data_IF_648677673643
#
_entry.id   IF_648677673643
#
_cell.length_a   1.000
_cell.length_b   1.000
_cell.length_c   1.000
_cell.angle_alpha   90.00
_cell.angle_beta   90.00
_cell.angle_gamma   90.00
#
_symmetry.space_group_name_H-M   'P 1'
#
loop_
_entity.id
_entity.type
_entity.pdbx_description
1 polymer ?
#
# COMPACT_ATOMS: atom_id res chain seq x y z
N UNK A 1 -10.83 23.51 -23.15
CA UNK A 1 -11.50 22.93 -21.37
C UNK A 1 -10.19 23.15 -20.86
N UNK A 2 -10.26 23.87 -19.89
CA UNK A 2 -9.09 23.52 -18.94
C UNK A 2 -8.60 22.25 -18.15
N UNK A 3 -7.71 21.24 -18.71
CA UNK A 3 -7.24 20.06 -18.31
C UNK A 3 -6.58 20.25 -16.97
N UNK A 4 -7.39 20.64 -15.65
CA UNK A 4 -7.01 20.46 -14.33
C UNK A 4 -6.22 19.29 -14.14
N UNK A 5 -4.93 18.96 -14.35
CA UNK A 5 -4.43 17.97 -13.83
C UNK A 5 -4.69 17.49 -12.46
N UNK A 6 -4.91 16.71 -11.94
CA UNK A 6 -4.77 16.00 -10.59
C UNK A 6 -3.28 16.43 -9.98
N UNK A 7 -3.27 17.05 -9.06
CA UNK A 7 -1.87 16.98 -8.04
C UNK A 7 -1.74 15.90 -7.37
N UNK A 8 -0.15 15.05 -7.10
CA UNK A 8 -0.37 14.87 -6.60
C UNK A 8 -0.44 14.83 -5.02
N UNK A 9 -0.80 13.94 -4.35
CA UNK A 9 -0.88 14.14 -2.49
C UNK A 9 0.72 13.66 -1.82
N UNK A 10 1.04 15.21 -1.12
CA UNK A 10 2.31 14.89 -0.25
C UNK A 10 2.30 13.71 0.49
N UNK A 11 3.20 13.26 0.18
CA UNK A 11 3.52 12.22 2.10
C UNK A 11 3.94 12.58 2.75
N UNK A 12 4.12 12.05 4.19
CA UNK A 12 5.12 11.61 5.18
C UNK A 12 4.93 10.42 5.37
N UNK A 13 5.92 9.94 5.27
CA UNK A 13 6.28 8.22 5.65
C UNK A 13 6.66 8.22 7.72
N UNK A 14 6.11 7.18 8.38
CA UNK A 14 6.69 7.14 9.69
C UNK A 14 7.10 5.71 9.50
N UNK A 15 8.38 5.59 10.16
CA UNK A 15 8.87 4.40 10.41
C UNK A 15 8.81 3.77 12.16
N UNK A 16 8.46 2.76 12.27
CA UNK A 16 8.64 1.69 13.37
C UNK A 16 10.46 2.35 14.32
N UNK A 17 10.64 2.79 15.31
CA UNK A 17 11.69 2.86 16.02
C UNK A 17 12.84 2.73 15.58
N UNK A 18 12.25 0.71 15.10
CA UNK A 18 13.74 0.12 14.76
C UNK A 18 13.58 -0.75 13.59
N UNK A 19 13.04 0.22 12.55
CA UNK A 19 12.89 -0.13 11.11
C UNK A 19 14.71 0.04 10.78
N UNK A 20 15.09 -0.70 10.23
CA UNK A 20 16.30 -0.80 8.90
C UNK A 20 15.89 -0.43 8.17
N UNK A 21 15.50 -1.01 7.31
CA UNK A 21 14.76 -0.72 5.50
C UNK A 21 13.96 0.48 5.33
N UNK A 22 14.84 1.48 4.76
CA UNK A 22 14.44 2.91 4.62
C UNK A 22 13.77 2.47 2.57
N UNK A 23 13.20 3.29 2.46
CA UNK A 23 12.48 3.52 0.85
C UNK A 23 13.68 3.68 0.37
N UNK A 24 14.48 2.81 -1.05
CA UNK A 24 15.08 3.51 -1.61
C UNK A 24 14.69 3.43 -3.35
N UNK A 25 15.54 3.37 -4.44
CA UNK A 25 14.91 3.45 -5.83
C UNK A 25 14.33 2.44 -6.13
N UNK A 26 13.73 2.51 -7.24
CA UNK A 26 13.24 1.21 -8.25
C UNK A 26 14.32 0.07 -8.32
N UNK A 27 15.85 0.80 -8.84
CA UNK A 27 16.73 -0.25 -8.56
C UNK A 27 16.86 -0.88 -7.07
N UNK A 28 16.69 -0.56 -5.90
CA UNK A 28 16.74 -0.99 -4.51
C UNK A 28 17.89 -0.49 -4.46
N UNK A 29 18.49 0.43 -4.89
CA UNK A 29 19.71 1.15 -4.59
C UNK A 29 19.50 2.45 -3.27
N UNK A 30 20.14 2.31 -2.68
CA UNK A 30 19.71 3.96 -1.33
C UNK A 30 20.62 4.77 -2.37
N UNK A 31 19.85 5.78 -2.16
CA UNK A 31 20.16 6.77 -2.28
C UNK A 31 20.49 8.47 -1.55
N UNK A 32 20.55 9.44 -1.89
CA UNK A 32 20.70 10.76 -0.83
C UNK A 32 19.55 10.94 -0.03
N UNK A 33 18.24 10.74 -0.82
CA UNK A 33 17.18 11.25 -1.33
C UNK A 33 16.27 9.94 -1.14
N UNK A 34 14.67 9.91 -0.35
CA UNK A 34 14.12 8.53 -0.13
C UNK A 34 12.73 8.93 -1.31
N UNK A 35 13.19 8.08 -2.48
CA UNK A 35 12.08 8.62 -3.81
C UNK A 35 10.95 7.75 -3.33
N UNK A 36 9.71 7.82 -3.82
CA UNK A 36 8.48 7.08 -4.14
C UNK A 36 7.90 8.12 -5.18
N UNK A 37 7.62 6.76 -6.61
CA UNK A 37 7.68 7.07 -7.58
C UNK A 37 5.60 6.80 -7.68
N UNK A 38 5.30 7.56 -8.90
CA UNK A 38 3.80 7.77 -8.97
C UNK A 38 3.48 8.06 -9.96
N UNK A 39 2.15 7.87 -10.72
CA UNK A 39 2.01 7.23 -11.86
C UNK A 39 0.38 7.93 -11.38
N UNK A 40 -0.80 8.13 -12.84
CA UNK A 40 -1.79 8.11 -13.51
C UNK A 40 -2.05 7.21 -13.20
N UNK A 41 -2.96 6.41 -12.82
CA UNK A 41 -3.69 4.98 -12.86
C UNK A 41 -4.83 5.08 -13.34
N UNK A 42 -5.42 3.69 -14.23
CA UNK A 42 -6.99 4.04 -15.09
C UNK A 42 -8.18 4.41 -13.56
N UNK A 43 -8.84 5.27 -14.48
CA UNK A 43 -10.51 5.08 -13.47
C UNK A 43 -10.81 4.39 -12.76
N UNK A 44 -11.29 4.00 -11.55
CA UNK A 44 -11.35 3.44 -10.52
C UNK A 44 -13.15 3.41 -10.34
N UNK A 45 -13.37 2.38 -10.26
CA UNK A 45 -15.00 2.23 -9.81
C UNK A 45 -14.89 1.80 -8.04
N UNK A 46 -15.53 2.93 -7.43
CA UNK A 46 -15.28 2.42 -6.00
C UNK A 46 -16.72 2.93 -4.88
N UNK A 47 -16.95 1.30 -4.02
CA UNK A 47 -18.44 2.13 -3.88
C UNK A 47 -19.78 2.56 -4.64
N UNK A 48 -19.96 1.99 -6.17
CA UNK A 48 -20.87 3.09 -6.79
C UNK A 48 -20.50 3.74 -7.68
N UNK A 49 -19.49 4.41 -7.96
CA UNK A 49 -18.94 5.88 -8.03
C UNK A 49 -17.48 5.52 -8.43
N UNK A 50 -17.11 6.57 -9.89
CA UNK A 50 -16.00 6.63 -10.80
C UNK A 50 -15.27 7.28 -10.16
N UNK A 51 -13.77 7.22 -9.91
CA UNK A 51 -12.85 7.94 -9.41
C UNK A 51 -11.70 8.38 -10.30
N UNK A 52 -11.16 9.29 -10.06
CA UNK A 52 -9.53 9.34 -10.84
C UNK A 52 -8.54 8.77 -9.76
N UNK A 53 -7.88 8.19 -10.62
CA UNK A 53 -6.61 7.06 -9.11
C UNK A 53 -5.28 7.47 -9.52
N UNK A 54 -4.64 7.61 -8.72
CA UNK A 54 -3.41 7.69 -8.60
C UNK A 54 -2.33 6.85 -7.71
N UNK A 55 -1.48 5.83 -8.79
CA UNK A 55 -0.60 5.03 -8.02
C UNK A 55 0.42 5.89 -7.38
N UNK A 56 0.94 4.97 -5.68
CA UNK A 56 2.32 5.25 -5.37
C UNK A 56 2.94 3.77 -4.70
N UNK A 57 4.33 4.15 -5.50
CA UNK A 57 5.13 3.16 -5.35
C UNK A 57 6.12 3.27 -4.37
N UNK A 58 6.45 2.73 -3.41
CA UNK A 58 7.54 2.55 -2.26
C UNK A 58 8.77 1.23 -2.50
N UNK A 59 9.79 1.38 -2.75
CA UNK A 59 10.64 0.41 -2.64
C UNK A 59 11.21 0.02 -1.53
N UNK A 60 11.51 -1.06 -1.07
CA UNK A 60 12.54 -1.45 -0.14
C UNK A 60 13.42 -2.31 -0.42
N UNK A 61 14.51 -2.45 -0.17
CA UNK A 61 15.36 -3.36 -0.61
C UNK A 61 15.13 -4.63 -0.01
N UNK A 62 14.87 -4.98 0.61
CA UNK A 62 14.03 -5.64 1.76
C UNK A 62 13.18 -6.10 2.52
N UNK A 63 12.55 -6.96 2.64
CA UNK A 63 11.19 -7.32 3.88
C UNK A 63 11.72 -8.36 5.02
N UNK A 64 11.74 -7.76 5.90
CA UNK A 64 11.94 -8.89 7.29
C UNK A 64 11.00 -9.21 7.32
N UNK A 65 11.64 -10.52 8.44
CA UNK A 65 10.69 -11.87 8.84
C UNK A 65 9.50 -11.05 9.59
N UNK A 66 8.27 -11.80 9.84
CA UNK A 66 7.68 -11.46 10.41
C UNK A 66 8.22 -10.69 12.53
N UNK A 67 7.49 -10.01 12.37
CA UNK A 67 7.46 -9.09 13.72
C UNK A 67 7.74 -9.46 15.36
N UNK A 68 8.77 -9.59 16.15
CA UNK A 68 8.92 -10.58 16.90
C UNK A 68 10.03 -11.93 16.84
N UNK A 69 10.13 -12.11 15.52
CA UNK A 69 11.31 -13.53 15.40
C UNK A 69 12.17 -12.79 14.31
N UNK A 70 12.88 -11.56 14.76
CA UNK A 70 14.08 -11.17 14.19
C UNK A 70 15.14 -11.88 14.23
N UNK A 71 15.63 -12.74 14.70
CA UNK A 71 16.48 -13.85 15.32
C UNK A 71 16.88 -14.80 13.98
N UNK A 72 16.07 -14.87 13.10
CA UNK A 72 16.46 -15.26 11.63
C UNK A 72 16.31 -14.10 10.28
N UNK A 73 16.79 -13.30 10.33
CA UNK A 73 16.73 -12.00 9.36
C UNK A 73 16.85 -12.83 8.12
N UNK A 74 16.94 -13.60 7.58
CA UNK A 74 17.60 -14.62 5.98
C UNK A 74 16.17 -15.95 6.29
N UNK A 75 14.97 -15.93 6.82
CA UNK A 75 14.38 -16.94 6.69
C UNK A 75 12.74 -16.73 6.00
N UNK A 76 12.62 -16.70 4.62
CA UNK A 76 11.95 -17.10 4.01
C UNK A 76 10.84 -17.67 4.45
N UNK A 77 10.81 -18.53 5.15
CA UNK A 77 9.77 -19.18 5.59
C UNK A 77 8.63 -18.42 6.76
N UNK A 78 9.52 -17.23 7.24
CA UNK A 78 8.99 -16.32 8.22
C UNK A 78 8.78 -14.89 7.57
N UNK A 79 8.53 -15.10 5.97
CA UNK A 79 7.88 -13.95 5.30
C UNK A 79 9.06 -13.07 4.81
N UNK A 80 10.41 -13.38 5.24
CA UNK A 80 11.48 -12.56 4.21
C UNK A 80 11.84 -12.84 3.29
N UNK A 81 11.94 -11.69 2.25
CA UNK A 81 12.35 -11.59 1.01
C UNK A 81 13.07 -10.63 0.52
N UNK A 82 13.90 -10.53 -0.07
CA UNK A 82 14.60 -9.27 -1.24
C UNK A 82 13.39 -8.10 -2.12
N UNK A 83 13.88 -6.85 -2.36
CA UNK A 83 12.70 -6.24 -3.25
C UNK A 83 11.33 -5.83 -3.21
N UNK A 84 11.16 -5.60 -1.79
CA UNK A 84 9.72 -5.46 -1.32
C UNK A 84 8.90 -3.89 -1.75
N UNK A 85 7.96 -3.75 -2.12
CA UNK A 85 7.07 -3.05 -2.62
C UNK A 85 5.63 -2.78 -2.33
N UNK A 86 5.63 -1.44 -1.59
CA UNK A 86 4.49 -1.23 -1.24
C UNK A 86 3.79 0.27 -1.73
N UNK A 87 2.26 -0.25 -2.01
CA UNK A 87 1.57 0.56 -3.00
C UNK A 87 0.85 1.30 -1.74
N UNK A 88 0.27 3.11 -2.65
CA UNK A 88 -1.06 3.88 -2.40
C UNK A 88 -1.52 3.93 -3.60
N UNK A 89 -2.61 3.60 -3.58
CA UNK A 89 -3.77 3.89 -4.21
C UNK A 89 -4.84 5.85 -4.22
N UNK A 90 -4.78 6.47 -4.32
CA UNK A 90 -5.65 7.76 -4.13
C UNK A 90 -6.32 7.78 -5.22
N UNK A 91 -7.82 7.53 -4.80
CA UNK A 91 -9.12 8.17 -5.44
C UNK A 91 -9.48 9.71 -5.43
N UNK A 92 -9.57 10.00 -6.48
CA UNK A 92 -9.64 11.35 -6.34
C UNK A 92 -11.16 12.17 -6.97
N UNK A 93 -12.23 12.43 -6.94
CA UNK A 93 -13.50 13.02 -6.88
C UNK A 93 -13.54 13.91 -8.46
N UNK A 94 -14.30 12.82 -9.80
CA UNK A 94 -13.97 13.45 -11.02
C UNK A 94 -14.68 14.60 -11.20
N UNK A 95 -15.36 15.67 -10.25
CA UNK A 95 -15.34 17.09 -10.85
C UNK A 95 -14.52 17.99 -10.13
N UNK A 96 -14.49 17.86 -8.41
CA UNK A 96 -13.62 18.49 -7.94
C UNK A 96 -12.05 18.27 -7.93
N UNK A 97 -12.00 17.18 -8.07
CA UNK A 97 -10.21 16.78 -8.21
C UNK A 97 -9.73 16.73 -6.98
N UNK A 98 -10.56 16.36 -6.17
CA UNK A 98 -10.22 16.53 -4.41
C UNK A 98 -9.73 14.88 -4.24
N UNK A 99 -8.64 14.29 -3.59
CA UNK A 99 -8.53 13.42 -3.11
C UNK A 99 -9.69 13.01 -1.90
N UNK A 100 -10.62 11.81 -2.10
CA UNK A 100 -11.84 11.25 -1.25
C UNK A 100 -11.18 9.99 -0.25
N UNK A 101 -10.55 9.01 -0.97
CA UNK A 101 -10.32 7.36 -0.45
C UNK A 101 -8.91 6.96 -0.59
N UNK A 102 -8.10 6.56 0.33
CA UNK A 102 -6.67 6.10 -0.24
C UNK A 102 -6.84 4.62 0.32
N UNK A 103 -6.19 3.86 -0.57
CA UNK A 103 -5.83 2.53 -0.31
C UNK A 103 -4.32 2.28 -0.08
N UNK A 104 -4.66 1.35 1.16
CA UNK A 104 -2.87 1.13 1.45
C UNK A 104 -2.39 0.04 1.46
N UNK A 105 -1.59 -0.40 0.83
CA UNK A 105 -1.24 -1.77 0.43
C UNK A 105 -0.99 -2.49 1.73
N UNK A 106 -1.11 -3.50 2.47
CA UNK A 106 -0.58 -4.41 3.11
C UNK A 106 -0.29 -5.85 2.64
N UNK A 107 0.48 -6.53 3.10
CA UNK A 107 1.05 -8.19 2.69
C UNK A 107 0.20 -8.45 1.33
N UNK A 108 0.25 -9.64 1.03
CA UNK A 108 -0.63 -9.87 -0.07
C UNK A 108 -1.29 -9.72 -1.18
N UNK A 109 -2.56 -9.46 -0.03
CA UNK A 109 -3.39 -8.74 -0.69
C UNK A 109 -4.60 -8.31 0.64
N UNK A 110 -3.69 -7.53 1.80
CA UNK A 110 -4.91 -7.57 2.76
C UNK A 110 -4.69 -5.64 2.90
N UNK A 111 -4.49 -5.04 2.15
CA UNK A 111 -4.35 -4.05 1.85
C UNK A 111 -6.11 -3.30 2.01
N UNK A 112 -6.12 -2.28 2.13
CA UNK A 112 -7.81 -1.79 2.28
C UNK A 112 -7.92 -0.44 2.23
N UNK A 113 -9.22 0.26 1.70
CA UNK A 113 -9.71 1.80 1.20
C UNK A 113 -10.01 2.20 2.98
N UNK A 114 -9.35 3.59 2.85
CA UNK A 114 -10.06 4.14 3.72
C UNK A 114 -10.50 5.44 3.42
N UNK A 115 -11.15 6.34 4.02
CA UNK A 115 -11.09 8.00 3.56
C UNK A 115 -10.21 8.81 3.85
N UNK A 116 -10.58 9.86 3.10
CA UNK A 116 -9.04 10.59 3.62
C UNK A 116 -9.14 11.45 4.74
N UNK A 117 -10.29 12.00 5.50
CA UNK A 117 -10.54 12.10 6.64
C UNK A 117 -9.96 11.34 7.56
N UNK A 118 -9.76 10.00 7.67
CA UNK A 118 -8.93 8.95 8.30
C UNK A 118 -7.30 8.74 8.73
N UNK A 119 -7.27 9.77 8.08
CA UNK A 119 -5.55 10.52 7.60
C UNK A 119 -5.26 11.69 8.84
N UNK A 120 -4.14 11.48 9.57
CA UNK A 120 -3.41 12.54 10.08
C UNK A 120 -2.39 13.46 8.74
N UNK A 121 -2.67 14.57 8.56
CA UNK A 121 -1.89 15.69 7.71
C UNK A 121 -0.88 16.83 8.68
N UNK A 122 -0.11 16.27 8.23
CA UNK A 122 1.35 17.35 8.89
C UNK A 122 1.13 18.96 7.93
N UNK A 123 1.08 19.96 9.07
CA UNK A 123 0.81 21.33 8.46
C UNK A 123 -0.18 21.53 7.11
N UNK A 124 -1.14 20.63 7.51
CA UNK A 124 -2.26 20.83 6.63
C UNK A 124 -1.54 20.29 5.39
N UNK A 125 -0.61 19.48 4.81
CA UNK A 125 -0.17 19.43 3.70
C UNK A 125 0.44 17.92 3.09
N UNK A 126 1.11 17.28 4.24
CA UNK A 126 1.31 16.01 4.26
C UNK A 126 0.50 15.20 4.67
N UNK A 127 0.07 13.95 3.71
CA UNK A 127 -0.82 13.07 4.65
C UNK A 127 -0.02 12.01 5.03
N UNK A 128 -0.27 11.71 6.50
CA UNK A 128 0.95 10.44 7.16
C UNK A 128 0.40 9.47 6.65
N UNK A 129 1.02 8.61 6.62
CA UNK A 129 1.38 7.30 6.05
C UNK A 129 2.37 6.12 7.12
N UNK A 130 2.11 5.01 7.54
CA UNK A 130 2.73 4.60 9.13
C UNK A 130 3.20 3.38 7.94
N UNK A 131 4.92 3.18 8.06
CA UNK A 131 5.48 1.82 7.35
C UNK A 131 5.32 0.63 8.95
N UNK A 132 4.86 -0.31 8.61
CA UNK A 132 4.73 -1.22 9.86
C UNK A 132 6.68 -1.85 10.01
N UNK A 133 6.60 -2.35 11.34
CA UNK A 133 8.38 -2.54 11.53
C UNK A 133 8.24 -3.63 10.76
N UNK A 134 8.96 -4.31 9.85
CA UNK A 134 10.12 -5.29 8.93
C UNK A 134 9.39 -5.69 7.50
N UNK A 135 7.74 -5.61 7.95
CA UNK A 135 6.76 -5.58 6.71
C UNK A 135 6.65 -4.67 5.40
N UNK A 136 6.97 -3.72 6.25
CA UNK A 136 6.80 -2.62 5.47
C UNK A 136 5.07 -1.80 4.81
N UNK A 137 4.23 -3.29 5.40
CA UNK A 137 2.77 -3.03 5.28
C UNK A 137 2.49 -1.38 5.75
N UNK A 138 1.63 -1.23 4.79
CA UNK A 138 0.95 0.28 5.11
C UNK A 138 -0.26 0.93 5.61
N UNK A 139 -0.43 1.46 7.25
CA UNK A 139 -1.26 2.18 7.66
C UNK A 139 -1.74 3.51 7.70
N UNK A 140 -2.88 4.07 8.29
CA UNK A 140 -3.61 5.14 8.41
C UNK A 140 -2.73 5.86 9.80
N UNK A 141 -2.40 5.05 10.41
CA UNK A 141 -2.30 5.27 11.98
C UNK A 141 -1.17 4.21 12.78
N UNK A 142 -0.94 4.48 13.73
CA UNK A 142 0.44 4.39 14.65
C UNK A 142 -0.40 3.11 15.23
N UNK A 143 -0.03 1.72 15.67
CA UNK A 143 -0.66 1.10 16.66
C UNK A 143 0.19 -0.71 16.04
N UNK A 144 -1.12 -1.58 16.88
CA UNK A 144 -0.72 -2.79 16.31
C UNK A 144 -2.06 -3.48 15.90
N UNK A 145 -1.62 -3.96 14.81
CA UNK A 145 -2.62 -4.36 13.74
C UNK A 145 -2.64 -5.96 14.10
N UNK A 146 -3.56 -6.41 14.37
CA UNK A 146 -3.26 -8.12 14.70
C UNK A 146 -3.99 -9.19 13.17
N UNK A 147 -3.04 -10.12 13.23
CA UNK A 147 -2.99 -10.75 11.74
C UNK A 147 -2.65 -12.19 12.14
N UNK A 148 -3.36 -13.32 11.59
CA UNK A 148 -3.27 -14.54 11.89
C UNK A 148 -3.07 -14.53 13.22
N UNK A 149 -3.96 -14.66 13.66
CA UNK A 149 -4.10 -14.72 15.32
C UNK A 149 -3.31 -14.11 16.33
N UNK A 150 -3.16 -13.36 15.84
CA UNK A 150 -1.97 -12.72 17.22
C UNK A 150 -0.35 -13.15 16.16
N UNK A 151 -0.06 -14.08 16.04
CA UNK A 151 1.44 -14.74 15.41
C UNK A 151 2.69 -13.73 14.60
N UNK A 152 1.57 -12.91 13.41
CA UNK A 152 2.22 -12.06 12.42
C UNK A 152 1.76 -10.76 12.57
N UNK A 153 1.58 -9.89 14.17
CA UNK A 153 0.75 -8.71 14.14
C UNK A 153 1.67 -7.55 12.92
N UNK A 154 1.22 -6.91 12.65
CA UNK A 154 1.87 -5.11 11.94
C UNK A 154 2.23 -4.78 12.87
N UNK A 155 3.53 -4.03 13.58
CA UNK A 155 3.65 -2.83 14.58
C UNK A 155 4.05 -1.54 13.53
N UNK A 156 3.36 -0.75 14.26
CA UNK A 156 3.40 0.29 13.50
C UNK A 156 3.54 1.91 14.86
N UNK A 157 4.88 3.56 14.74
CA UNK A 157 5.04 3.74 15.54
C UNK A 157 4.94 5.19 15.03
N UNK A 158 4.22 6.03 15.76
CA UNK A 158 5.17 7.67 15.39
C UNK A 158 6.06 8.75 16.21
N UNK A 159 6.88 7.33 16.95
CA UNK A 159 8.00 7.81 17.73
C UNK A 159 9.56 7.72 16.80
N UNK A 160 9.01 6.78 15.46
CA UNK A 160 10.64 6.74 14.91
C UNK A 160 11.22 7.51 13.62
N UNK A 161 11.73 7.22 12.42
CA UNK A 161 11.70 8.00 11.57
C UNK A 161 10.81 8.25 10.40
N UNK A 162 10.97 10.15 10.61
CA UNK A 162 9.51 10.47 10.03
C UNK A 162 10.05 11.32 8.53
N UNK A 163 9.66 10.47 6.88
CA UNK A 163 10.57 10.57 6.31
C UNK A 163 9.30 11.63 5.05
N UNK A 164 10.06 12.76 4.45
CA UNK A 164 8.72 13.25 3.29
C UNK A 164 9.74 12.90 2.42
N UNK A 165 9.27 12.08 1.23
CA UNK A 165 9.55 11.70 0.35
C UNK A 165 9.61 12.74 -0.79
N UNK A 166 10.80 12.59 -1.75
CA UNK A 166 10.80 13.07 -3.29
C UNK A 166 10.01 12.62 -4.11
N UNK A 167 8.53 13.06 -4.77
CA UNK A 167 7.86 12.58 -5.69
C UNK A 167 8.07 12.67 -6.99
N UNK A 168 8.74 11.70 -7.66
CA UNK A 168 8.83 11.48 -8.87
C UNK A 168 7.66 10.50 -9.93
N UNK A 169 7.70 10.81 -10.84
CA UNK A 169 6.45 10.83 -11.78
C UNK A 169 7.35 10.19 -12.43
N UNK A 170 6.86 8.74 -12.85
CA UNK A 170 7.52 7.93 -13.70
C UNK A 170 5.93 6.91 -14.59
N UNK A 171 5.69 7.60 -15.70
CA UNK A 171 4.72 6.53 -16.60
C UNK A 171 4.81 5.08 -17.14
N UNK A 172 5.92 4.47 -16.76
CA UNK A 172 6.59 3.47 -17.02
C UNK A 172 6.15 2.18 -16.03
N UNK A 173 5.90 2.85 -14.78
CA UNK A 173 5.55 2.25 -13.97
C UNK A 173 4.17 1.65 -13.84
N UNK A 174 4.49 -0.13 -14.58
CA UNK A 174 3.27 -0.89 -14.37
C UNK A 174 3.19 -1.59 -13.65
N UNK A 175 1.95 -1.59 -12.97
CA UNK A 175 1.61 -2.76 -11.83
C UNK A 175 2.01 -3.86 -12.26
N UNK A 176 2.80 -4.56 -12.29
CA UNK A 176 3.66 -6.01 -12.51
C UNK A 176 3.39 -6.60 -11.12
N UNK A 177 1.92 -7.51 -11.26
CA UNK A 177 2.15 -8.68 -10.15
C UNK A 177 2.68 -9.46 -9.89
N UNK A 178 4.23 -9.29 -10.95
CA UNK A 178 5.24 -9.80 -10.33
C UNK A 178 5.65 -10.74 -9.39
N UNK A 179 5.43 -9.92 -8.35
CA UNK A 179 5.97 -10.08 -7.03
C UNK A 179 5.14 -11.48 -6.88
N UNK A 180 3.96 -12.13 -7.65
CA UNK A 180 3.44 -13.23 -7.20
C UNK A 180 4.35 -14.22 -6.98
N UNK A 181 5.67 -14.26 -7.94
CA UNK A 181 6.66 -15.49 -7.78
C UNK A 181 7.36 -15.47 -6.56
N UNK A 182 7.42 -14.35 -6.14
CA UNK A 182 8.37 -14.50 -4.68
C UNK A 182 7.57 -15.30 -3.87
N UNK A 183 5.92 -14.93 -3.88
CA UNK A 183 5.15 -15.90 -2.72
C UNK A 183 5.22 -17.04 -3.32
N UNK A 184 5.89 -17.83 -3.73
CA UNK A 184 5.46 -19.45 -3.95
C UNK A 184 6.33 -20.30 -2.99
N UNK A 185 6.90 -19.65 -1.61
CA UNK A 185 7.53 -20.22 -0.17
C UNK A 185 6.30 -21.02 -0.10
N UNK A 186 7.47 -22.06 0.93
CA UNK A 186 6.74 -23.11 2.08
C UNK A 186 5.61 -21.99 3.05
N UNK A 187 5.53 -21.12 3.08
CA UNK A 187 5.08 -20.28 3.65
C UNK A 187 3.08 -20.41 3.38
N UNK A 188 3.29 -20.17 1.48
CA UNK A 188 1.62 -19.91 1.13
C UNK A 188 1.20 -21.49 1.06
N UNK A 189 1.55 -22.81 1.40
CA UNK A 189 1.30 -24.00 1.51
C UNK A 189 0.32 -24.11 2.92
N UNK A 190 0.66 -23.46 3.80
CA UNK A 190 0.95 -23.46 5.35
C UNK A 190 -0.35 -23.19 5.75
N UNK A 191 0.05 -21.45 5.05
CA UNK A 191 -1.52 -20.71 5.42
C UNK A 191 -2.82 -20.69 4.58
N UNK A 192 -2.54 -21.23 3.21
CA UNK A 192 -3.48 -21.35 1.96
C UNK A 192 -4.54 -21.12 2.18
N UNK A 193 -5.42 -21.92 3.00
CA UNK A 193 -6.72 -22.11 3.24
C UNK A 193 -7.16 -20.95 4.22
N UNK A 194 -6.67 -20.67 5.01
CA UNK A 194 -6.76 -19.04 5.51
C UNK A 194 -6.63 -17.91 4.85
N UNK A 195 -5.75 -17.96 3.83
CA UNK A 195 -5.58 -16.79 2.88
C UNK A 195 -6.79 -16.88 1.62
N UNK A 196 -6.85 -17.94 1.00
CA UNK A 196 -7.52 -18.40 0.08
C UNK A 196 -9.28 -18.00 0.46
N UNK A 197 -9.53 -18.33 1.63
CA UNK A 197 -10.94 -17.76 2.06
C UNK A 197 -11.28 -16.15 2.07
N UNK A 198 -10.11 -15.29 2.32
CA UNK A 198 -10.19 -14.18 2.18
C UNK A 198 -10.03 -13.34 1.02
N UNK A 199 -9.08 -14.04 0.43
CA UNK A 199 -9.27 -13.45 -1.07
C UNK A 199 -10.52 -13.99 -1.85
N UNK A 200 -11.08 -15.32 -1.73
CA UNK A 200 -11.91 -15.49 -2.22
C UNK A 200 -13.35 -14.21 -1.82
N UNK A 201 -13.43 -14.28 -0.42
CA UNK A 201 -13.97 -13.11 -0.28
C UNK A 201 -13.95 -11.78 -0.88
N UNK A 202 -12.73 -11.37 -0.82
CA UNK A 202 -12.23 -9.93 -1.69
C UNK A 202 -12.54 -9.97 -3.01
N UNK A 203 -12.56 -11.01 -3.82
CA UNK A 203 -12.94 -11.17 -5.13
C UNK A 203 -14.41 -11.59 -5.05
N UNK A 204 -14.88 -12.10 -4.23
CA UNK A 204 -16.64 -12.60 -4.73
C UNK A 204 -17.40 -10.25 -4.39
N UNK A 205 -16.57 -10.04 -3.61
CA UNK A 205 -17.17 -8.71 -2.93
C UNK A 205 -16.45 -7.67 -4.43
N UNK A 206 -15.52 -7.41 -4.63
CA UNK A 206 -14.97 -7.11 -6.00
C UNK A 206 -16.29 -7.00 -7.41
N UNK A 207 -16.30 -8.43 -7.56
CA UNK A 207 -17.56 -8.79 -8.53
C UNK A 207 -18.68 -8.24 -8.38
N UNK A 208 -19.31 -8.60 -7.71
CA UNK A 208 -20.14 -7.92 -6.83
C UNK A 208 -20.53 -6.62 -6.72
N UNK A 209 -19.70 -5.59 -6.89
CA UNK A 209 -19.51 -4.30 -7.23
C UNK A 209 -19.18 -3.64 -8.38
N UNK A 210 -18.65 -4.64 -8.96
CA UNK A 210 -18.37 -4.39 -10.90
C UNK A 210 -20.07 -4.50 -11.39
N UNK A 211 -20.67 -6.12 -10.77
CA UNK A 211 -21.90 -6.18 -11.79
C UNK A 211 -22.54 -4.57 -10.99
N UNK A 212 -22.66 -4.26 -9.86
CA UNK A 212 -23.97 -2.72 -9.21
C UNK A 212 -23.10 -1.89 -10.67
N UNK A 213 -22.34 -1.92 -10.60
CA UNK A 213 -22.22 -0.79 -11.36
C UNK A 213 -22.02 -0.41 -12.56
N UNK A 214 -22.14 -1.84 -13.50
CA UNK A 214 -22.44 -2.58 -14.91
C UNK A 214 -23.73 -2.35 -14.80
N UNK A 215 -24.74 -2.41 -14.02
CA UNK A 215 -25.98 -2.22 -13.94
C UNK A 215 -26.55 -1.02 -14.01
N UNK A 216 -25.90 0.11 -13.03
CA UNK A 216 -26.19 1.27 -12.94
C UNK A 216 -25.82 2.27 -14.48
N UNK A 217 -24.63 1.28 -15.08
CA UNK A 217 -24.37 2.19 -16.36
C UNK A 217 -25.39 1.84 -17.53
N UNK A 218 -26.18 0.66 -17.60
CA UNK A 218 -27.05 0.71 -17.74
C UNK A 218 -28.25 0.77 -18.38
N UNK A 219 -28.68 1.63 -17.07
CA UNK A 219 -30.10 2.44 -16.88
C UNK A 219 -29.68 3.99 -17.11
N UNK A 220 -28.59 4.67 -17.80
CA UNK A 220 -29.01 5.70 -18.35
C UNK A 220 -28.51 5.65 -19.51
#
# INVERSE_FOLDING_TARGET
MINTKVKPVQLQIRFHPNEKFLPCNKDYQMESFYPVYYNNDEDYAYNGKMYHSMLYFIYFQENGAIGGFSMAPNNEFLGYHSKDIERIKILYDMKTKLPVYVFLSAHAQEGQFYHISDFEFVNGRYMVVYASLNSHSLHNRAGNFWRILGLANDYTSNKGKHIIPVLLYDSNIQYTCSNREVYDTKWKRFFLPFYQSNIDKLKQQQKEEEQKINALLLKN
#
